data_IF_276989925474
#
_entry.id   IF_276989925474
#
_cell.length_a   1.000
_cell.length_b   1.000
_cell.length_c   1.000
_cell.angle_alpha   90.00
_cell.angle_beta   90.00
_cell.angle_gamma   90.00
#
_symmetry.space_group_name_H-M   'P 1'
#
loop_
_entity.id
_entity.type
_entity.pdbx_description
1 polymer ?
#
# COMPACT_ATOMS: atom_id res chain seq x y z
N UNK A 1 10.02 4.42 0.04
CA UNK A 1 8.81 3.64 0.71
C UNK A 1 9.78 2.46 1.62
N UNK A 2 10.06 1.20 1.30
CA UNK A 2 10.49 0.29 1.97
C UNK A 2 11.53 0.96 3.09
N UNK A 3 12.47 1.58 3.00
CA UNK A 3 13.43 1.86 3.72
C UNK A 3 12.30 2.95 4.97
N UNK A 4 11.94 3.76 4.79
CA UNK A 4 10.97 5.23 5.19
C UNK A 4 9.87 3.72 6.29
N UNK A 5 9.28 2.98 5.72
CA UNK A 5 8.57 1.90 6.53
C UNK A 5 9.56 1.23 7.38
N UNK A 6 10.95 0.70 7.25
CA UNK A 6 11.39 0.02 7.91
C UNK A 6 12.21 1.06 9.09
N UNK A 7 12.43 2.09 8.75
CA UNK A 7 12.67 2.94 9.79
C UNK A 7 11.71 3.55 10.75
N UNK A 8 10.54 3.29 10.81
CA UNK A 8 9.28 3.80 11.29
C UNK A 8 9.24 2.24 12.80
N UNK A 9 9.64 1.24 12.60
CA UNK A 9 9.47 0.03 12.44
C UNK A 9 9.82 0.44 14.62
N UNK A 10 10.89 0.46 14.87
CA UNK A 10 11.06 0.46 16.40
C UNK A 10 10.07 1.60 16.99
N UNK A 11 9.64 2.73 16.42
CA UNK A 11 8.16 3.44 17.18
C UNK A 11 6.86 2.47 16.84
N UNK A 12 6.79 1.92 16.11
CA UNK A 12 5.51 1.52 15.80
C UNK A 12 5.08 0.32 16.71
N UNK A 13 6.19 -1.08 17.10
CA UNK A 13 6.48 -1.86 18.02
C UNK A 13 6.55 -1.47 19.48
N UNK A 14 7.03 -0.72 19.44
CA UNK A 14 7.01 0.66 20.81
C UNK A 14 5.65 1.26 21.45
N UNK A 15 4.65 1.33 20.64
CA UNK A 15 3.92 2.26 20.69
C UNK A 15 2.64 0.87 20.63
N UNK A 16 2.83 0.11 19.84
CA UNK A 16 1.65 -0.92 19.11
C UNK A 16 0.73 -0.72 18.45
N UNK A 17 1.16 -0.01 18.01
CA UNK A 17 0.24 0.65 16.57
C UNK A 17 0.68 -0.41 15.54
N UNK A 18 0.18 0.15 14.17
CA UNK A 18 0.01 -0.63 12.70
C UNK A 18 -0.30 0.07 12.25
N UNK A 19 0.85 0.60 11.19
CA UNK A 19 0.92 1.11 10.01
C UNK A 19 -0.15 0.56 8.72
N UNK A 20 -0.57 1.41 7.93
CA UNK A 20 -1.54 0.69 6.55
C UNK A 20 -0.75 1.10 5.97
N UNK A 21 -0.60 0.83 4.70
CA UNK A 21 -0.26 0.88 3.10
C UNK A 21 -1.58 0.82 2.58
N UNK A 22 -1.73 1.80 2.09
CA UNK A 22 -2.95 1.72 1.01
C UNK A 22 -2.66 1.89 -0.37
N UNK A 23 -2.71 0.67 -1.26
CA UNK A 23 -2.57 1.30 -2.72
C UNK A 23 -4.05 2.14 -3.11
N UNK A 24 -4.16 3.12 -3.61
CA UNK A 24 -5.06 4.15 -4.10
C UNK A 24 -5.54 4.22 -6.02
N UNK A 25 -6.87 4.09 -6.18
CA UNK A 25 -6.97 4.19 -8.06
C UNK A 25 -6.27 5.48 -8.33
N UNK A 26 -5.85 5.75 -9.59
CA UNK A 26 -5.03 7.14 -10.23
C UNK A 26 -6.01 7.06 -11.38
N UNK A 27 -7.51 6.44 -11.81
CA UNK A 27 -8.10 7.07 -12.63
C UNK A 27 -8.99 7.68 -12.41
N UNK A 28 -9.75 7.79 -11.07
CA UNK A 28 -10.73 8.36 -10.88
C UNK A 28 -10.14 9.96 -9.77
N UNK A 29 -9.15 9.28 -8.36
CA UNK A 29 -9.25 10.10 -7.76
C UNK A 29 -8.09 10.89 -7.72
N UNK A 30 -7.13 9.82 -8.08
CA UNK A 30 -5.13 9.77 -7.28
C UNK A 30 -4.63 9.84 -8.91
N UNK A 31 -5.14 10.86 -9.70
CA UNK A 31 -4.11 10.86 -11.05
C UNK A 31 -2.51 10.74 -10.73
N UNK A 32 -1.69 10.24 -11.42
CA UNK A 32 -0.19 10.17 -10.89
C UNK A 32 0.19 9.81 -9.63
N UNK A 33 -0.80 9.46 -8.76
CA UNK A 33 -0.17 8.51 -7.26
C UNK A 33 0.40 7.54 -7.53
N UNK A 34 1.60 7.38 -6.87
CA UNK A 34 2.60 5.91 -7.07
C UNK A 34 2.04 4.90 -6.86
N UNK A 35 1.55 4.68 -5.72
CA UNK A 35 1.02 3.18 -5.35
C UNK A 35 -0.52 2.56 -6.08
N UNK A 36 -0.90 2.40 -7.13
CA UNK A 36 -1.94 1.86 -7.22
C UNK A 36 -2.19 0.57 -7.18
N UNK A 37 -1.22 -0.59 -7.06
CA UNK A 37 -1.52 -1.76 -7.52
C UNK A 37 -1.36 -2.25 -6.27
N UNK A 38 -2.54 -3.55 -5.91
CA UNK A 38 -1.84 -4.41 -5.11
C UNK A 38 -1.16 -5.53 -4.87
N UNK A 39 -0.75 -5.78 -6.25
CA UNK A 39 0.21 -6.70 -5.78
C UNK A 39 1.85 -5.79 -5.32
N UNK A 40 2.07 -4.82 -5.80
CA UNK A 40 2.93 -4.08 -5.34
C UNK A 40 2.74 -3.59 -3.95
N UNK A 41 1.72 -3.21 -3.35
CA UNK A 41 1.68 -2.84 -2.20
C UNK A 41 1.62 -4.41 -1.16
N UNK A 42 1.40 -5.47 -1.65
CA UNK A 42 1.26 -6.49 -0.81
C UNK A 42 2.93 -7.15 -0.85
N UNK A 43 3.86 -7.02 -2.25
CA UNK A 43 5.07 -6.91 -1.80
C UNK A 43 5.91 -6.50 -1.10
N UNK A 44 5.32 -4.44 -1.35
CA UNK A 44 6.38 -3.67 -0.21
C UNK A 44 6.22 -4.88 1.46
N UNK A 45 5.10 -4.54 1.64
CA UNK A 45 4.84 -5.18 3.21
C UNK A 45 5.53 -6.40 3.41
N UNK A 46 5.66 -7.53 2.45
CA UNK A 46 5.83 -8.51 2.34
C UNK A 46 7.39 -8.75 2.64
N UNK A 47 8.31 -7.70 2.01
CA UNK A 47 9.63 -7.27 2.41
C UNK A 47 10.24 -6.37 3.72
N UNK A 48 9.04 -5.61 3.96
CA UNK A 48 9.42 -4.89 5.31
C UNK A 48 9.54 -6.29 6.45
N UNK A 49 8.49 -7.24 6.24
CA UNK A 49 8.15 -8.29 6.71
C UNK A 49 8.09 -8.31 8.22
N UNK A 50 7.48 -7.00 8.77
CA UNK A 50 6.56 -6.88 10.15
C UNK A 50 5.42 -6.80 10.37
N UNK A 51 5.16 -8.02 11.36
CA UNK A 51 3.55 -7.29 11.74
C UNK A 51 2.51 -6.48 12.11
N UNK A 52 3.21 -5.03 12.22
CA UNK A 52 2.92 -3.81 12.42
C UNK A 52 2.77 -2.73 11.28
N UNK A 53 3.12 -3.78 9.80
CA UNK A 53 2.64 -3.06 8.70
C UNK A 53 1.79 -3.57 7.90
N UNK A 54 0.66 -3.69 7.60
CA UNK A 54 -0.14 -3.93 6.64
C UNK A 54 -0.25 -3.06 5.90
N UNK A 55 -1.47 -4.05 4.58
CA UNK A 55 -2.00 -3.57 3.67
C UNK A 55 -3.24 -2.73 3.69
N UNK A 56 -3.95 -2.00 3.62
CA UNK A 56 -5.33 -1.46 3.79
C UNK A 56 -5.68 -2.05 2.34
N UNK A 57 -6.55 -3.22 2.24
CA UNK A 57 -7.16 -3.04 0.78
C UNK A 57 -8.26 -2.79 0.78
N UNK A 58 -8.23 -1.59 0.15
CA UNK A 58 -9.56 -0.70 -0.06
C UNK A 58 -10.31 -1.37 -1.32
N UNK A 59 -11.82 -2.10 -1.20
CA UNK A 59 -12.36 -2.59 -3.01
C UNK A 59 -12.44 -1.33 -3.71
N UNK A 60 -12.95 -0.53 -3.26
CA UNK A 60 -13.27 0.87 -4.14
C UNK A 60 -11.86 1.66 -4.97
N UNK A 61 -11.07 0.76 -4.63
CA UNK A 61 -9.84 1.84 -5.18
C UNK A 61 -9.47 -0.09 -6.21
N UNK A 62 -9.19 -0.58 -5.49
CA UNK A 62 -9.01 -1.89 -6.50
C UNK A 62 -9.71 -2.40 -7.45
N UNK A 63 -11.01 -1.98 -7.26
CA UNK A 63 -12.39 -2.32 -8.17
C UNK A 63 -12.33 -1.56 -9.76
N UNK A 64 -11.90 -0.42 -9.46
CA UNK A 64 -11.55 0.58 -10.35
C UNK A 64 -10.02 0.38 -11.22
N UNK A 65 -9.06 0.27 -9.93
CA UNK A 65 -8.03 -0.09 -11.23
C UNK A 65 -7.78 -1.47 -11.98
N UNK A 66 -9.16 -2.10 -11.30
CA UNK A 66 -8.57 -3.96 -11.92
C UNK A 66 -9.84 -3.93 -13.39
N UNK A 67 -10.50 -3.25 -13.66
CA UNK A 67 -11.79 -2.91 -14.23
C UNK A 67 -11.22 -2.05 -15.44
N UNK A 68 -10.31 -1.51 -15.54
CA UNK A 68 -9.78 -0.74 -16.79
C UNK A 68 -8.90 -1.04 -17.16
N UNK A 69 -9.39 -1.83 -18.93
CA UNK A 69 -7.95 -2.57 -19.30
C UNK A 69 -7.06 -1.70 -19.21
N UNK A 70 -5.85 -1.78 -19.04
CA UNK A 70 -4.15 -1.80 -18.66
C UNK A 70 -4.09 -0.89 -20.64
N UNK A 71 -3.71 0.15 -20.80
CA UNK A 71 -3.32 0.86 -21.93
C UNK A 71 -2.27 0.08 -22.39
N UNK A 72 -2.35 -1.38 -23.08
CA UNK A 72 -1.16 -1.78 -23.45
C UNK A 72 -1.09 -1.24 -24.83
#
# INVERSE_FOLDING_TARGET
MIDGLEACLPLLEREGITLLVEPLNTIVDHQGYFLSSSKEAFDIVKQVGSQHVKVLFDIYHQQIMSICPSKG
#
